data_IF_810564637683
#
_entry.id   IF_810564637683
#
_cell.length_a   1.000
_cell.length_b   1.000
_cell.length_c   1.000
_cell.angle_alpha   90.00
_cell.angle_beta   90.00
_cell.angle_gamma   90.00
#
_symmetry.space_group_name_H-M   'P 1'
#
loop_
_entity.id
_entity.type
_entity.pdbx_description
1 polymer ?
#
# COMPACT_ATOMS: atom_id res chain seq x y z
N UNK A 1 -26.25 -5.52 17.61
CA UNK A 1 -24.86 -5.69 17.47
C UNK A 1 -24.61 -4.67 16.63
N UNK A 2 -24.51 -3.44 16.90
CA UNK A 2 -23.66 -2.24 16.17
C UNK A 2 -22.40 -1.85 16.36
N UNK A 3 -21.69 -2.84 14.87
CA UNK A 3 -20.43 -2.53 14.95
C UNK A 3 -20.11 -0.78 14.92
N UNK A 4 -20.75 -0.18 14.67
CA UNK A 4 -20.92 1.57 15.04
C UNK A 4 -21.32 2.15 16.17
N UNK A 5 -20.13 2.77 17.19
CA UNK A 5 -20.14 2.89 18.06
C UNK A 5 -19.74 4.73 17.53
N UNK A 6 -20.52 5.55 17.64
CA UNK A 6 -19.57 7.20 17.59
C UNK A 6 -18.93 7.30 18.58
N UNK A 7 -19.11 6.99 19.80
CA UNK A 7 -18.00 7.50 20.83
C UNK A 7 -16.53 6.79 20.97
N UNK A 8 -16.73 5.87 19.72
CA UNK A 8 -15.05 5.13 19.94
C UNK A 8 -14.36 6.14 19.20
N UNK A 9 -13.14 5.49 19.86
CA UNK A 9 -11.77 6.37 18.84
C UNK A 9 -11.81 5.66 17.58
N UNK A 10 -11.35 6.64 16.42
CA UNK A 10 -11.20 6.12 14.70
C UNK A 10 -10.04 4.86 14.83
N UNK A 11 -9.64 4.86 15.46
CA UNK A 11 -8.91 2.83 15.75
C UNK A 11 -9.78 2.41 15.74
N UNK A 12 -10.58 2.17 16.71
CA UNK A 12 -11.97 1.26 17.49
C UNK A 12 -13.37 1.22 16.49
N UNK A 13 -13.17 2.53 15.21
CA UNK A 13 -13.65 2.83 14.49
C UNK A 13 -13.40 2.10 12.87
N UNK A 14 -11.86 1.65 13.02
CA UNK A 14 -11.74 1.23 11.54
C UNK A 14 -12.60 -0.15 10.92
N UNK A 15 -13.27 -0.59 11.83
CA UNK A 15 -14.09 -1.67 10.81
C UNK A 15 -15.30 -0.58 10.26
N UNK A 16 -15.29 0.59 10.31
CA UNK A 16 -16.58 1.09 9.15
C UNK A 16 -16.15 1.61 8.03
N UNK A 17 -14.75 1.35 8.40
CA UNK A 17 -14.06 1.66 6.54
C UNK A 17 -14.04 -0.05 5.55
N UNK A 18 -14.16 -1.02 6.78
CA UNK A 18 -14.33 -2.20 6.45
C UNK A 18 -12.87 -2.48 5.60
N UNK A 19 -12.35 -3.94 5.89
CA UNK A 19 -10.96 -4.53 5.46
C UNK A 19 -10.65 -4.41 3.90
N UNK A 20 -12.00 -4.37 2.85
CA UNK A 20 -12.01 -4.30 1.58
C UNK A 20 -12.50 -2.86 1.16
N UNK A 21 -11.93 -2.18 0.57
CA UNK A 21 -12.24 -1.29 -0.33
C UNK A 21 -12.60 -1.14 -1.89
N UNK A 22 -13.11 -1.88 -2.59
CA UNK A 22 -13.70 -2.25 -3.98
C UNK A 22 -13.17 -0.67 -4.63
N UNK A 23 -12.84 -0.31 -5.62
CA UNK A 23 -12.40 1.13 -6.56
C UNK A 23 -13.88 1.15 -7.28
N UNK A 24 -14.46 2.14 -7.56
CA UNK A 24 -15.56 2.35 -8.06
C UNK A 24 -15.45 2.36 -9.65
N UNK A 25 -16.61 1.42 -10.31
CA UNK A 25 -16.26 0.95 -11.43
C UNK A 25 -16.41 2.50 -12.54
N UNK A 26 -17.01 3.83 -12.15
CA UNK A 26 -16.70 4.71 -12.78
C UNK A 26 -15.07 5.30 -12.94
N UNK A 27 -14.52 5.33 -11.65
CA UNK A 27 -12.80 5.63 -11.29
C UNK A 27 -12.26 4.51 -12.25
N UNK A 28 -12.49 2.84 -12.29
CA UNK A 28 -11.75 2.33 -12.96
C UNK A 28 -12.02 2.37 -14.03
N UNK A 29 -12.91 2.75 -15.16
CA UNK A 29 -13.27 3.08 -16.39
C UNK A 29 -12.43 4.21 -16.81
N UNK A 30 -12.51 5.18 -15.95
CA UNK A 30 -11.57 6.66 -16.36
C UNK A 30 -10.28 6.13 -16.18
N UNK A 31 -9.72 5.68 -15.11
CA UNK A 31 -8.14 4.95 -14.94
C UNK A 31 -7.87 4.51 -16.66
N UNK A 32 -8.59 3.14 -16.83
CA UNK A 32 -8.68 2.30 -17.85
C UNK A 32 -8.23 3.25 -19.10
N UNK A 33 -9.13 4.03 -19.55
CA UNK A 33 -8.99 5.04 -20.42
C UNK A 33 -7.60 5.95 -20.89
N UNK A 34 -7.28 6.32 -19.71
CA UNK A 34 -5.71 6.90 -19.56
C UNK A 34 -5.02 5.68 -19.31
N UNK A 35 -4.73 4.42 -19.73
CA UNK A 35 -3.71 3.35 -19.54
C UNK A 35 -3.42 3.80 -18.11
N UNK A 36 -4.20 3.49 -17.12
CA UNK A 36 -3.68 3.56 -15.79
C UNK A 36 -4.57 2.39 -14.88
N UNK A 37 -3.75 1.58 -14.16
CA UNK A 37 -4.21 0.97 -13.34
C UNK A 37 -5.41 1.18 -12.60
N UNK A 38 -6.39 0.48 -12.06
CA UNK A 38 -7.34 0.51 -11.09
C UNK A 38 -6.78 -0.23 -9.77
N UNK A 39 -6.15 0.05 -8.51
CA UNK A 39 -6.01 -1.16 -7.50
C UNK A 39 -7.38 -0.78 -6.18
N UNK A 40 -7.90 -2.01 -5.80
CA UNK A 40 -9.07 -1.96 -4.56
C UNK A 40 -7.50 -2.10 -3.15
N UNK A 41 -8.13 -1.78 -2.02
CA UNK A 41 -7.44 -2.02 -1.03
C UNK A 41 -7.91 -2.56 -0.08
N UNK A 42 -6.79 -3.73 0.03
CA UNK A 42 -6.76 -4.42 1.62
C UNK A 42 -6.19 -3.86 2.95
N UNK A 43 -7.25 -3.58 4.02
CA UNK A 43 -6.37 -2.56 4.73
C UNK A 43 -6.38 -3.48 6.16
N UNK A 44 -5.31 -3.87 6.76
CA UNK A 44 -5.35 -4.70 7.95
C UNK A 44 -4.96 -3.79 9.01
N UNK A 45 -5.98 -3.73 9.93
CA UNK A 45 -5.60 -2.09 11.03
C UNK A 45 -5.04 -3.12 12.20
N UNK A 46 -5.45 -4.21 12.61
CA UNK A 46 -5.22 -5.01 13.35
C UNK A 46 -5.01 -6.35 12.98
N UNK A 47 -3.82 -7.42 13.90
CA UNK A 47 -3.70 -8.82 13.60
C UNK A 47 -4.76 -9.49 13.13
N UNK A 48 -5.66 -9.54 14.02
CA UNK A 48 -6.83 -10.42 14.43
C UNK A 48 -7.55 -10.65 13.06
N UNK A 49 -7.37 -9.65 11.94
CA UNK A 49 -8.04 -9.14 10.73
C UNK A 49 -7.09 -9.86 9.45
N UNK A 50 -6.04 -9.75 9.71
CA UNK A 50 -4.99 -10.55 8.84
C UNK A 50 -5.56 -12.28 9.40
N UNK A 51 -5.26 -12.87 10.72
CA UNK A 51 -5.47 -14.00 10.70
C UNK A 51 -7.10 -14.59 10.59
N UNK A 52 -7.80 -13.47 10.45
CA UNK A 52 -9.37 -14.09 9.91
C UNK A 52 -8.94 -14.13 8.09
N UNK A 53 -8.13 -13.47 7.46
CA UNK A 53 -8.47 -13.47 6.30
C UNK A 53 -7.42 -14.17 5.21
N UNK A 54 -6.21 -14.50 6.11
CA UNK A 54 -4.83 -15.51 5.48
C UNK A 54 -5.41 -16.61 6.59
N UNK A 55 -5.56 -17.65 5.81
CA UNK A 55 -5.77 -19.05 6.92
C UNK A 55 -6.16 -20.08 5.67
N UNK A 56 -5.57 -21.01 5.29
CA UNK A 56 -5.62 -22.26 4.41
C UNK A 56 -6.36 -22.91 4.95
N UNK A 57 -7.13 -23.75 3.57
CA UNK A 57 -8.13 -24.44 4.11
C UNK A 57 -7.51 -26.01 4.17
N UNK A 58 -8.25 -26.97 3.57
CA UNK A 58 -7.65 -28.31 4.01
C UNK A 58 -7.14 -28.77 2.61
N UNK A 59 -7.09 -27.96 1.57
CA UNK A 59 -6.16 -28.32 0.34
C UNK A 59 -5.30 -27.40 0.41
N UNK A 60 -4.74 -26.95 1.51
CA UNK A 60 -3.49 -25.58 1.76
C UNK A 60 -3.55 -24.78 0.94
N UNK A 61 -4.79 -24.35 0.33
CA UNK A 61 -4.78 -23.23 -0.45
C UNK A 61 -5.74 -21.67 0.37
N UNK A 62 -5.58 -20.74 0.16
CA UNK A 62 -6.62 -19.49 0.80
C UNK A 62 -7.50 -19.22 0.22
N UNK A 63 -8.51 -19.58 0.70
CA UNK A 63 -10.20 -18.97 0.37
C UNK A 63 -10.05 -18.00 -0.02
N UNK A 64 -9.68 -16.94 0.77
CA UNK A 64 -9.83 -15.40 0.76
C UNK A 64 -9.02 -15.20 -0.57
N UNK A 65 -7.83 -15.70 -0.72
CA UNK A 65 -7.09 -14.84 -1.81
C UNK A 65 -7.69 -15.31 -3.49
N UNK A 66 -8.28 -16.53 -3.57
CA UNK A 66 -9.26 -17.03 -4.65
C UNK A 66 -10.32 -16.08 -4.51
N UNK A 67 -11.24 -15.63 -3.46
CA UNK A 67 -12.46 -15.21 -3.66
C UNK A 67 -11.70 -13.28 -3.84
N UNK A 68 -10.74 -13.08 -3.62
CA UNK A 68 -10.39 -11.62 -4.10
C UNK A 68 -10.15 -11.21 -5.38
N UNK A 69 -9.33 -12.53 -5.71
CA UNK A 69 -9.40 -12.46 -7.63
C UNK A 69 -10.86 -12.72 -8.06
N UNK A 70 -11.77 -13.51 -7.14
CA UNK A 70 -12.81 -13.17 -8.38
C UNK A 70 -13.49 -12.13 -8.38
N UNK A 71 -13.74 -11.34 -6.56
CA UNK A 71 -14.10 -9.72 -6.78
C UNK A 71 -13.40 -9.14 -7.81
N UNK A 72 -11.87 -9.16 -8.04
CA UNK A 72 -10.97 -7.94 -8.99
C UNK A 72 -11.29 -8.18 -10.18
N UNK A 73 -11.94 -9.64 -10.81
CA UNK A 73 -12.16 -9.82 -12.27
C UNK A 73 -13.78 -9.34 -11.83
N UNK A 74 -14.60 -9.65 -11.09
CA UNK A 74 -16.09 -9.24 -11.29
C UNK A 74 -16.08 -7.68 -11.67
N UNK A 75 -15.42 -6.85 -10.74
CA UNK A 75 -15.69 -5.63 -11.05
C UNK A 75 -14.86 -4.92 -11.74
N UNK A 76 -13.73 -5.37 -12.63
CA UNK A 76 -12.73 -5.13 -13.22
C UNK A 76 -11.64 -4.17 -12.90
N UNK A 77 -11.09 -4.15 -11.77
CA UNK A 77 -10.19 -3.66 -11.70
C UNK A 77 -8.85 -4.45 -11.60
N UNK A 78 -8.07 -3.76 -11.65
CA UNK A 78 -6.25 -5.03 -12.01
C UNK A 78 -5.51 -5.48 -10.55
N UNK A 79 -6.27 -5.19 -9.46
CA UNK A 79 -5.30 -5.40 -8.23
C UNK A 79 -5.45 -5.03 -7.04
N UNK A 80 -4.56 -5.23 -6.09
CA UNK A 80 -4.54 -4.52 -4.59
C UNK A 80 -3.54 -4.04 -4.17
N UNK A 81 -3.70 -2.98 -3.42
CA UNK A 81 -3.10 -2.28 -2.50
C UNK A 81 -3.16 -2.76 -1.49
N UNK A 82 -2.65 -3.40 -0.54
CA UNK A 82 -2.11 -4.37 0.95
C UNK A 82 -2.04 -2.80 1.48
N UNK A 83 -2.48 -2.76 2.28
CA UNK A 83 -2.35 -1.66 3.63
C UNK A 83 -2.51 -2.63 4.84
N UNK A 84 -0.70 -3.26 5.27
CA UNK A 84 -0.50 -4.13 6.47
C UNK A 84 0.13 -2.76 7.47
N UNK A 85 -0.69 -2.23 8.32
CA UNK A 85 -0.12 -1.54 8.97
C UNK A 85 0.24 -1.96 10.30
N UNK A 86 0.00 -3.61 10.82
CA UNK A 86 0.27 -3.91 12.02
C UNK A 86 1.61 -4.63 11.97
N UNK A 87 2.02 -4.30 13.05
CA UNK A 87 3.50 -5.02 12.89
C UNK A 87 3.01 -6.83 13.08
N UNK A 88 3.01 -7.64 12.47
CA UNK A 88 3.47 -9.22 11.78
C UNK A 88 4.12 -9.55 12.67
N UNK A 89 3.79 -10.80 13.17
CA UNK A 89 4.78 -11.84 14.06
C UNK A 89 5.61 -12.25 12.37
N UNK A 90 7.20 -12.66 13.32
CA UNK A 90 7.83 -13.24 12.15
C UNK A 90 7.37 -14.26 11.01
N UNK A 91 7.05 -15.10 12.01
CA UNK A 91 6.88 -16.84 11.74
C UNK A 91 5.17 -16.31 11.13
N UNK A 92 4.77 -15.40 10.67
CA UNK A 92 3.40 -15.29 9.82
C UNK A 92 3.55 -14.68 8.62
N UNK A 93 4.77 -14.11 8.62
CA UNK A 93 5.75 -13.46 7.42
C UNK A 93 4.93 -14.18 6.21
N UNK A 94 5.70 -15.62 5.93
CA UNK A 94 5.78 -16.70 4.68
C UNK A 94 4.51 -16.54 4.52
N UNK A 95 3.22 -17.21 5.64
CA UNK A 95 2.03 -17.44 5.04
C UNK A 95 1.05 -15.88 4.27
N UNK A 96 1.30 -14.67 4.64
CA UNK A 96 1.29 -13.66 4.03
C UNK A 96 1.79 -13.38 2.48
N UNK A 97 3.13 -13.99 2.60
CA UNK A 97 3.97 -14.11 0.71
C UNK A 97 3.39 -14.53 -0.04
N UNK A 98 2.75 -16.18 0.58
CA UNK A 98 1.83 -16.94 -0.24
C UNK A 98 0.91 -16.71 0.02
N UNK A 99 0.00 -16.11 0.70
CA UNK A 99 -1.33 -15.57 0.12
C UNK A 99 -1.29 -14.27 -0.95
N UNK A 100 -0.40 -13.50 -0.99
CA UNK A 100 -0.01 -12.59 -2.40
C UNK A 100 0.36 -13.06 -3.50
N UNK A 101 0.87 -14.28 -3.17
CA UNK A 101 1.51 -15.13 -4.16
C UNK A 101 0.69 -15.58 -5.13
N UNK A 102 -0.17 -16.55 -4.65
CA UNK A 102 -1.71 -16.92 -4.62
C UNK A 102 -2.59 -15.88 -5.56
N UNK A 103 -2.48 -14.73 -5.13
CA UNK A 103 -2.99 -14.01 -6.17
C UNK A 103 -2.58 -13.06 -7.25
N UNK A 104 -1.36 -13.20 -7.24
CA UNK A 104 -0.40 -13.01 -8.25
C UNK A 104 -0.25 -13.92 -9.37
N UNK A 105 -0.04 -15.00 -8.78
CA UNK A 105 -0.60 -16.64 -10.10
C UNK A 105 -1.55 -16.56 -10.69
N UNK A 106 -2.23 -15.94 -9.98
CA UNK A 106 -4.13 -15.64 -11.07
C UNK A 106 -4.43 -14.12 -11.78
N UNK A 107 -3.12 -13.66 -12.13
CA UNK A 107 -2.88 -12.50 -13.04
C UNK A 107 -3.29 -11.13 -12.27
N UNK A 108 -3.56 -10.96 -10.66
CA UNK A 108 -3.70 -9.66 -10.25
C UNK A 108 -2.51 -9.46 -9.38
N UNK A 109 -2.67 -8.04 -9.96
CA UNK A 109 -1.36 -6.79 -9.25
C UNK A 109 -1.56 -6.67 -8.31
N UNK A 110 -0.69 -7.14 -7.69
CA UNK A 110 -0.11 -6.73 -6.09
C UNK A 110 1.11 -5.93 -5.68
N UNK A 111 0.39 -4.58 -4.90
CA UNK A 111 1.18 -3.81 -4.26
C UNK A 111 0.93 -3.86 -2.82
N UNK A 112 2.44 -4.04 -1.99
CA UNK A 112 2.47 -4.05 -0.88
C UNK A 112 3.02 -3.07 0.33
N UNK A 113 2.31 -2.36 1.03
CA UNK A 113 2.87 -1.47 2.04
C UNK A 113 4.20 -1.62 2.61
N UNK A 114 5.47 -1.18 2.25
CA UNK A 114 6.49 -1.44 2.84
C UNK A 114 7.20 -0.40 3.50
N UNK A 115 7.26 -0.15 4.83
CA UNK A 115 8.02 1.24 5.47
C UNK A 115 9.24 1.36 4.67
N UNK A 116 10.16 0.55 4.57
CA UNK A 116 11.80 1.13 4.20
C UNK A 116 12.54 -0.57 3.54
N UNK A 117 12.75 0.15 2.36
CA UNK A 117 13.40 -0.98 1.87
C UNK A 117 14.91 -0.88 2.46
N UNK A 118 15.51 0.04 2.81
CA UNK A 118 16.76 0.36 3.11
C UNK A 118 16.51 0.94 4.56
N UNK A 119 17.55 0.69 5.31
CA UNK A 119 17.28 0.93 6.77
C UNK A 119 16.46 -0.16 7.41
N UNK A 120 17.60 -0.98 7.88
CA UNK A 120 17.36 -2.47 8.12
C UNK A 120 16.81 -2.56 9.65
N UNK A 121 16.96 -0.97 10.19
CA UNK A 121 16.61 -0.92 11.53
C UNK A 121 15.46 0.00 11.85
N UNK A 122 14.54 -0.23 10.56
CA UNK A 122 12.82 0.91 11.45
C UNK A 122 12.51 -0.14 11.80
N UNK A 123 13.04 -0.47 12.90
CA UNK A 123 12.01 -2.02 14.14
C UNK A 123 10.66 -0.58 14.54
N UNK A 124 9.49 -1.23 14.41
CA UNK A 124 8.55 -0.22 15.00
C UNK A 124 7.88 0.37 14.19
N UNK A 125 8.14 1.29 13.35
CA UNK A 125 7.24 1.82 12.56
C UNK A 125 6.40 0.96 11.60
N UNK A 126 5.51 1.29 11.66
CA UNK A 126 4.77 1.27 9.90
C UNK A 126 4.88 0.08 8.69
N UNK A 127 4.45 -0.66 8.66
CA UNK A 127 4.99 -1.65 7.33
C UNK A 127 5.41 -2.82 7.86
N UNK A 128 5.09 -3.81 7.63
CA UNK A 128 5.01 -5.37 8.25
C UNK A 128 6.23 -6.13 7.53
N UNK A 129 6.46 -5.43 6.28
CA UNK A 129 7.76 -6.51 5.63
C UNK A 129 8.84 -5.94 6.54
N UNK A 130 9.58 -4.98 7.06
CA UNK A 130 10.34 -4.26 8.03
C UNK A 130 10.56 -5.37 8.63
N UNK A 131 9.25 -6.19 9.64
CA UNK A 131 9.96 -7.35 10.40
C UNK A 131 10.82 -8.35 9.88
N UNK A 132 10.52 -8.65 8.51
CA UNK A 132 10.97 -9.85 8.06
C UNK A 132 12.39 -9.10 7.29
N UNK A 133 12.75 -8.39 6.96
CA UNK A 133 13.81 -7.47 6.13
C UNK A 133 14.67 -6.95 7.07
N UNK A 134 15.51 -8.19 7.07
CA UNK A 134 17.02 -8.20 7.66
C UNK A 134 18.34 -7.86 6.29
N UNK A 135 18.10 -8.57 5.43
CA UNK A 135 18.68 -8.71 3.96
C UNK A 135 17.22 -8.37 2.75
N UNK A 136 18.67 -8.37 1.56
CA UNK A 136 18.13 -8.03 0.48
C UNK A 136 17.45 -9.76 0.02
N UNK A 137 17.91 -10.62 0.12
CA UNK A 137 17.38 -11.76 0.09
C UNK A 137 16.10 -11.98 -0.03
N UNK A 138 15.35 -11.76 1.58
CA UNK A 138 13.85 -12.02 1.69
C UNK A 138 13.20 -11.08 0.90
N UNK A 139 13.79 -9.88 0.65
CA UNK A 139 12.83 -8.94 -0.38
C UNK A 139 12.79 -9.31 -1.66
N UNK A 140 13.87 -10.03 -2.39
CA UNK A 140 14.02 -10.86 -3.53
C UNK A 140 13.03 -11.59 -3.57
N UNK A 141 12.65 -12.83 -2.77
CA UNK A 141 11.40 -13.37 -3.25
C UNK A 141 9.85 -12.92 -3.55
N UNK A 142 9.44 -11.80 -2.43
CA UNK A 142 8.64 -11.25 -2.70
C UNK A 142 8.17 -10.23 -4.34
N UNK A 143 8.84 -9.78 -5.21
CA UNK A 143 9.29 -8.71 -5.98
C UNK A 143 10.11 -9.77 -7.26
N UNK A 144 11.14 -10.81 -6.90
CA UNK A 144 11.58 -11.28 -8.30
C UNK A 144 10.83 -13.03 -8.49
N UNK A 145 10.51 -13.06 -7.25
CA UNK A 145 10.15 -14.46 -6.77
C UNK A 145 11.26 -16.03 -7.16
N UNK A 146 11.40 -17.06 -6.92
CA UNK A 146 12.41 -17.85 -6.48
C UNK A 146 12.00 -18.41 -8.20
N UNK A 147 13.09 -19.57 -8.35
CA UNK A 147 13.17 -20.16 -9.80
C UNK A 147 11.91 -21.25 -10.28
N UNK A 148 11.24 -21.33 -9.26
CA UNK A 148 10.04 -22.20 -9.22
C UNK A 148 8.93 -21.37 -8.64
N UNK A 149 8.99 -20.15 -8.08
CA UNK A 149 7.82 -19.82 -7.84
C UNK A 149 7.33 -18.00 -8.51
N UNK A 150 6.39 -17.94 -8.32
CA UNK A 150 5.65 -16.14 -9.32
C UNK A 150 6.28 -15.10 -7.98
N UNK A 151 6.31 -14.08 -8.57
CA UNK A 151 6.20 -13.22 -7.84
C UNK A 151 4.66 -12.77 -6.66
N UNK A 152 5.46 -12.42 -5.22
CA UNK A 152 4.12 -12.64 -4.51
C UNK A 152 3.96 -10.74 -4.60
N UNK A 153 4.44 -10.12 -4.66
CA UNK A 153 4.35 -8.53 -5.02
C UNK A 153 4.84 -7.64 -6.63
N UNK A 154 4.12 -6.83 -6.82
CA UNK A 154 4.59 -5.81 -8.32
C UNK A 154 5.28 -5.22 -7.98
N UNK A 155 5.02 -5.06 -7.14
CA UNK A 155 5.40 -3.08 -6.25
C UNK A 155 5.50 -3.26 -4.64
N UNK A 156 6.32 -2.09 -4.82
CA UNK A 156 6.31 -2.12 -2.92
C UNK A 156 5.86 -0.49 -2.74
N UNK A 157 5.48 -0.52 -1.68
CA UNK A 157 4.90 1.01 -1.19
C UNK A 157 5.59 1.82 0.10
N UNK A 158 6.25 2.46 0.04
CA UNK A 158 7.03 3.00 0.73
C UNK A 158 6.79 4.10 1.89
N UNK A 159 7.34 4.15 2.66
CA UNK A 159 6.93 4.78 4.25
C UNK A 159 7.10 6.38 3.37
N UNK A 160 6.01 7.55 3.79
CA UNK A 160 5.87 8.90 3.27
C UNK A 160 7.18 9.58 4.03
N UNK A 161 8.10 10.58 3.37
CA UNK A 161 9.10 11.08 3.70
C UNK A 161 10.30 10.43 3.71
N UNK A 162 10.97 9.80 2.14
CA UNK A 162 12.31 9.61 2.14
C UNK A 162 13.42 10.23 2.10
N UNK A 163 14.37 9.71 2.98
CA UNK A 163 15.73 10.85 2.50
C UNK A 163 16.47 10.20 1.30
N UNK A 164 17.24 11.08 1.03
CA UNK A 164 18.16 10.92 -0.15
C UNK A 164 18.97 9.39 0.10
N UNK A 165 19.57 8.90 1.05
CA UNK A 165 20.01 8.04 1.46
C UNK A 165 19.05 6.36 1.24
N UNK A 166 17.80 6.43 1.70
CA UNK A 166 16.67 5.58 1.67
C UNK A 166 16.18 5.43 0.66
N UNK A 167 16.11 5.98 -0.42
CA UNK A 167 16.16 6.13 -1.97
C UNK A 167 17.45 5.96 -2.94
N UNK A 168 18.31 6.24 -2.77
CA UNK A 168 19.84 5.34 -2.70
C UNK A 168 19.91 4.01 -2.40
N UNK A 169 19.52 3.80 -1.19
CA UNK A 169 19.51 1.82 -0.82
C UNK A 169 18.91 1.27 -1.62
N UNK A 170 17.33 1.78 -1.77
CA UNK A 170 16.63 0.94 -2.83
C UNK A 170 17.20 0.88 -4.00
N UNK A 171 17.34 1.83 -5.07
CA UNK A 171 17.46 2.16 -5.81
C UNK A 171 18.98 0.76 -5.89
N UNK A 172 20.04 0.95 -5.11
CA UNK A 172 20.97 0.03 -5.37
C UNK A 172 20.74 -1.46 -5.09
N UNK A 173 19.95 -1.99 -3.95
CA UNK A 173 19.25 -3.10 -3.94
C UNK A 173 18.11 -3.59 -5.23
N UNK A 174 17.22 -2.37 -5.83
CA UNK A 174 17.10 -3.13 -7.04
C UNK A 174 17.64 -3.16 -7.93
N UNK A 175 18.97 -2.47 -8.34
CA UNK A 175 19.77 -2.99 -9.18
C UNK A 175 20.79 -4.26 -9.23
N UNK A 176 21.05 -4.29 -7.79
CA UNK A 176 21.36 -5.54 -7.14
C UNK A 176 20.14 -7.25 -7.79
N UNK A 177 19.39 -7.18 -7.76
CA UNK A 177 18.17 -7.83 -8.01
C UNK A 177 17.61 -8.03 -9.63
N UNK A 178 18.30 -6.86 -10.60
CA UNK A 178 18.30 -6.68 -11.84
C UNK A 178 17.03 -6.28 -12.12
N UNK A 179 16.17 -5.07 -11.47
CA UNK A 179 15.09 -4.80 -11.67
C UNK A 179 15.32 -3.44 -11.42
N UNK A 180 14.35 -2.56 -12.04
CA UNK A 180 14.06 -0.97 -12.46
C UNK A 180 13.42 -0.69 -11.14
N UNK A 181 13.88 0.09 -10.40
CA UNK A 181 13.60 0.80 -9.12
C UNK A 181 12.43 1.41 -9.22
N UNK A 182 12.25 2.39 -10.51
CA UNK A 182 11.25 3.01 -11.14
C UNK A 182 10.17 2.57 -10.82
N UNK A 183 9.78 1.43 -11.31
CA UNK A 183 8.30 0.45 -11.87
C UNK A 183 8.46 -0.37 -10.11
N UNK A 184 9.36 -0.56 -9.71
CA UNK A 184 9.34 -1.61 -8.24
C UNK A 184 8.98 -1.49 -6.86
N UNK A 185 9.84 -0.30 -7.14
CA UNK A 185 9.80 0.39 -5.42
C UNK A 185 9.12 2.06 -6.04
N UNK A 186 8.02 2.04 -5.01
CA UNK A 186 7.46 3.56 -4.77
C UNK A 186 7.47 4.10 -3.76
N UNK A 187 8.23 5.49 -3.62
CA UNK A 187 8.47 5.79 -2.31
C UNK A 187 7.70 7.27 -2.70
N UNK A 188 6.55 7.45 -1.20
CA UNK A 188 5.79 8.37 -1.13
C UNK A 188 6.15 9.52 -0.23
N UNK A 189 5.36 10.77 -1.17
CA UNK A 189 5.46 11.66 -0.52
C UNK A 189 3.33 11.80 0.06
N UNK A 190 3.45 12.87 1.39
CA UNK A 190 2.08 12.82 2.03
C UNK A 190 1.31 14.22 1.54
N UNK A 191 0.16 14.38 1.18
CA UNK A 191 -0.23 15.76 0.93
C UNK A 191 -1.85 15.39 1.86
N UNK A 192 -2.15 14.15 2.59
CA UNK A 192 -3.04 13.28 3.10
C UNK A 192 -3.32 14.85 4.83
N UNK A 193 -2.74 14.96 5.32
CA UNK A 193 -2.38 15.72 5.76
C UNK A 193 -2.31 16.74 6.30
N UNK A 194 -1.62 17.44 5.48
CA UNK A 194 -1.01 18.71 5.52
C UNK A 194 -1.15 19.71 4.56
N UNK A 195 -2.26 19.02 3.23
CA UNK A 195 -2.76 19.43 1.74
C UNK A 195 -1.22 20.34 1.23
N UNK A 196 -1.14 21.45 0.54
CA UNK A 196 -0.22 22.07 -0.46
C UNK A 196 1.24 22.12 -0.07
N UNK A 197 0.96 23.08 1.48
CA UNK A 197 1.93 23.46 2.10
C UNK A 197 2.82 22.74 3.02
N UNK A 198 2.68 21.41 3.08
CA UNK A 198 3.53 21.08 4.47
C UNK A 198 3.30 19.34 3.81
N UNK A 199 4.00 18.86 2.42
CA UNK A 199 4.09 17.91 1.73
C UNK A 199 5.10 16.84 2.47
N UNK A 200 5.09 15.94 3.58
CA UNK A 200 5.62 14.97 4.00
C UNK A 200 6.36 14.83 2.82
N UNK A 201 8.68 14.74 3.47
CA UNK A 201 9.01 14.32 2.57
C UNK A 201 8.88 15.64 1.36
N UNK A 202 10.09 15.26 0.33
CA UNK A 202 10.80 16.06 -0.48
C UNK A 202 10.87 15.46 -1.98
N UNK A 203 10.31 16.23 -3.35
CA UNK A 203 10.49 15.99 -4.35
C UNK A 203 11.57 15.59 -4.51
N UNK A 204 12.77 16.54 -3.92
CA UNK A 204 14.09 16.11 -4.47
C UNK A 204 15.15 15.50 -3.86
N UNK A 205 14.20 14.54 -3.06
CA UNK A 205 15.10 13.41 -2.94
C UNK A 205 15.17 12.51 -3.83
N UNK A 206 13.68 12.58 -4.47
CA UNK A 206 13.00 11.27 -5.27
C UNK A 206 13.92 11.08 -6.25
N UNK A 207 14.96 12.85 -7.07
CA UNK A 207 15.15 12.79 -8.15
C UNK A 207 16.16 12.78 -8.24
N UNK A 208 16.87 12.83 -9.76
CA UNK A 208 18.25 12.73 -10.37
C UNK A 208 18.91 14.07 -10.22
N UNK A 209 20.15 14.43 -10.88
CA UNK A 209 20.66 16.01 -11.21
C UNK A 209 19.86 16.21 -12.40
N UNK A 210 19.39 15.70 -13.28
CA UNK A 210 18.41 16.28 -14.01
C UNK A 210 16.83 15.91 -14.46
N UNK A 211 16.82 15.99 -12.76
CA UNK A 211 15.00 16.04 -12.30
C UNK A 211 14.54 14.86 -12.64
N UNK A 212 15.09 13.56 -12.95
CA UNK A 212 14.43 12.55 -13.78
C UNK A 212 14.37 11.63 -12.09
N UNK A 213 12.85 11.01 -11.75
CA UNK A 213 12.46 10.08 -10.90
C UNK A 213 13.53 8.55 -10.76
N UNK A 214 14.00 8.80 -9.58
CA UNK A 214 15.30 7.47 -9.28
C UNK A 214 14.30 6.12 -9.26
N UNK A 215 13.54 6.15 -8.53
CA UNK A 215 12.05 5.04 -7.47
C UNK A 215 10.75 5.69 -8.46
N UNK A 216 9.65 4.73 -8.30
CA UNK A 216 8.02 4.75 -8.78
C UNK A 216 8.23 6.47 -7.49
N UNK A 217 7.18 7.58 -7.97
CA UNK A 217 6.49 8.12 -6.68
C UNK A 217 5.26 8.03 -6.27
N UNK A 218 4.69 7.90 -4.96
CA UNK A 218 3.40 7.74 -5.05
C UNK A 218 3.41 9.12 -3.91
N UNK A 219 1.67 9.20 -3.88
CA UNK A 219 1.10 10.27 -3.44
C UNK A 219 -0.04 10.28 -2.30
N UNK A 220 0.30 10.03 -1.08
CA UNK A 220 -0.70 9.40 -0.31
C UNK A 220 -1.63 10.79 0.20
N UNK A 221 -2.55 10.70 -0.51
CA UNK A 221 -3.59 11.77 -0.16
C UNK A 221 -4.13 13.12 -0.95
N UNK A 222 -3.26 12.82 -2.24
CA UNK A 222 -4.04 13.63 -3.34
C UNK A 222 -5.13 14.26 -2.95
N UNK A 223 -6.28 13.86 -2.91
CA UNK A 223 -7.46 14.38 -3.03
C UNK A 223 -7.68 15.57 -1.65
N UNK A 224 -7.24 15.30 -0.91
CA UNK A 224 -6.98 16.21 -0.02
C UNK A 224 -6.41 17.55 -0.22
N UNK A 225 -5.80 17.80 -1.35
CA UNK A 225 -6.09 18.97 -2.33
C UNK A 225 -6.97 19.67 -2.51
N UNK A 226 -8.36 18.95 -3.11
CA UNK A 226 -9.81 19.01 -3.42
C UNK A 226 -10.15 19.73 -1.80
N UNK A 227 -10.51 19.24 -0.87
CA UNK A 227 -10.62 19.53 0.57
C UNK A 227 -10.44 20.74 1.00
N UNK A 228 -9.05 21.12 1.11
CA UNK A 228 -7.93 22.51 1.10
C UNK A 228 -8.83 23.35 0.37
N UNK A 229 -8.97 23.22 -1.11
CA UNK A 229 -9.59 24.34 -1.89
C UNK A 229 -11.07 24.52 -1.59
N UNK A 230 -11.98 23.06 -1.44
CA UNK A 230 -12.78 23.63 -1.09
C UNK A 230 -13.44 24.38 0.43
N UNK A 231 -12.59 24.27 1.43
CA UNK A 231 -12.39 25.11 2.06
C UNK A 231 -11.93 26.61 2.07
N UNK A 232 -11.14 27.04 1.25
CA UNK A 232 -10.66 27.75 0.91
C UNK A 232 -11.62 28.79 0.53
N UNK A 233 -12.31 27.97 -0.66
CA UNK A 233 -12.75 28.53 -1.53
C UNK A 233 -14.49 28.77 -1.40
N UNK A 234 -15.20 28.03 -0.74
CA UNK A 234 -16.65 28.19 -0.30
C UNK A 234 -16.50 27.91 1.77
N UNK A 235 -15.48 28.43 1.86
CA UNK A 235 -15.70 29.25 3.68
C UNK A 235 -16.09 28.18 4.35
N UNK A 236 -16.00 26.44 4.32
CA UNK A 236 -16.37 24.93 4.93
C UNK A 236 -15.05 25.23 5.87
N UNK A 237 -15.31 25.91 7.13
CA UNK A 237 -14.52 26.11 8.25
C UNK A 237 -15.08 24.83 8.73
N UNK A 238 -14.10 23.56 8.61
CA UNK A 238 -14.45 22.24 9.40
C UNK A 238 -12.87 21.37 10.04
N UNK A 239 -13.19 21.60 11.16
CA UNK A 239 -11.68 21.13 11.69
C UNK A 239 -11.08 20.28 10.76
N UNK A 240 -9.64 20.42 11.00
CA UNK A 240 -8.86 19.61 9.78
C UNK A 240 -8.60 18.09 10.28
N UNK A 241 -9.72 17.66 10.32
CA UNK A 241 -10.05 16.30 10.70
C UNK A 241 -10.38 15.93 9.78
N UNK A 242 -9.69 14.79 9.38
CA UNK A 242 -9.57 13.79 7.64
C UNK A 242 -11.21 13.63 8.01
N UNK A 243 -12.07 13.51 8.93
CA UNK A 243 -13.16 12.45 8.54
C UNK A 243 -14.51 12.96 8.88
N UNK A 244 -14.39 14.75 8.70
CA UNK A 244 -15.83 15.31 8.97
C UNK A 244 -16.67 16.12 7.62
N UNK A 245 -15.31 16.41 6.72
CA UNK A 245 -15.99 17.19 5.59
C UNK A 245 -16.09 16.32 4.31
N UNK A 246 -15.81 14.88 4.92
CA UNK A 246 -16.43 13.91 3.72
C UNK A 246 -18.02 12.97 3.56
N UNK A 247 -18.36 13.71 4.78
CA UNK A 247 -19.65 13.25 4.68
C UNK A 247 -21.08 13.73 4.41
N UNK A 248 -20.79 14.88 3.50
CA UNK A 248 -21.63 15.40 2.55
C UNK A 248 -21.89 15.17 1.17
#
# INVERSE_FOLDING_TARGET
DSLFDPEAGWWERAYEFGILNIPNPAYTNAAHKNGVQSLGCIFFPRQEHTDDLIFRDETGRFPAADKLVEIAKWYGFDGYFINAEEQLPADFMPEYEEFCRQMAEQGIYIQVYASNLYGQNNQGSWGNINYYNKDATQFSNWIKGTDDDTIAANSLYMNPGPSTDMVDGSVSIMESLGLDARKTVFHTLEAGQTGFSGVRGSLNNLLDENLVPRTGIANLGAGTVWAHLDEQVFGHTGNNSYSENRRG
#
